data_IF_544834542803
#
_entry.id   IF_544834542803
#
_cell.length_a   1.000
_cell.length_b   1.000
_cell.length_c   1.000
_cell.angle_alpha   90.00
_cell.angle_beta   90.00
_cell.angle_gamma   90.00
#
_symmetry.space_group_name_H-M   'P 1'
#
loop_
_entity.id
_entity.type
_entity.pdbx_description
1 polymer ?
#
# COMPACT_ATOMS: atom_id res chain seq x y z
N UNK A 1 10.20 3.78 -13.88
CA UNK A 1 9.49 2.75 -13.78
C UNK A 1 10.56 2.09 -12.35
N UNK A 2 10.44 2.21 -11.04
CA UNK A 2 10.94 1.74 -10.46
C UNK A 2 10.85 0.18 -9.79
N UNK A 3 9.82 -0.57 -10.93
CA UNK A 3 9.66 -2.15 -10.68
C UNK A 3 10.70 -2.87 -11.43
N UNK A 4 11.07 -3.44 -10.31
CA UNK A 4 11.91 -4.42 -11.18
C UNK A 4 11.37 -6.18 -11.33
N UNK A 5 11.80 -6.37 -12.62
CA UNK A 5 11.32 -7.94 -13.24
C UNK A 5 11.11 -8.81 -12.19
N UNK A 6 12.03 -8.59 -10.75
CA UNK A 6 11.64 -9.34 -9.56
C UNK A 6 10.54 -9.14 -8.71
N UNK A 7 9.75 -8.30 -8.97
CA UNK A 7 8.76 -7.83 -8.28
C UNK A 7 7.16 -8.02 -8.84
N UNK A 8 6.72 -9.03 -7.71
CA UNK A 8 5.24 -9.79 -8.02
C UNK A 8 4.45 -8.53 -8.49
N UNK A 9 4.44 -7.52 -8.07
CA UNK A 9 3.77 -6.21 -8.41
C UNK A 9 3.59 -5.60 -10.03
N UNK A 10 4.41 -6.51 -11.19
CA UNK A 10 3.97 -6.32 -12.47
C UNK A 10 2.86 -7.43 -13.45
N UNK A 11 2.82 -6.55 -14.72
CA UNK A 11 1.69 -7.67 -15.37
C UNK A 11 2.20 -8.79 -15.48
N UNK A 12 3.44 -9.14 -15.73
CA UNK A 12 3.82 -10.96 -16.12
C UNK A 12 3.58 -11.79 -15.24
N UNK A 13 3.59 -11.50 -14.00
CA UNK A 13 3.13 -11.79 -12.28
C UNK A 13 1.91 -11.56 -12.13
N UNK A 14 0.79 -10.99 -12.44
CA UNK A 14 -0.70 -10.98 -12.65
C UNK A 14 -0.26 -9.93 -10.93
N UNK A 15 0.21 -9.26 -11.21
CA UNK A 15 0.42 -8.59 -10.11
C UNK A 15 0.21 -9.03 -8.56
N UNK A 16 0.53 -10.15 -8.64
CA UNK A 16 0.50 -11.12 -7.14
C UNK A 16 -0.80 -12.16 -7.47
N UNK A 17 -1.82 -11.73 -8.26
CA UNK A 17 -2.87 -12.02 -7.57
C UNK A 17 -3.61 -13.23 -7.62
N UNK A 18 -2.46 -14.38 -8.93
CA UNK A 18 -2.61 -15.71 -9.11
C UNK A 18 -1.99 -16.48 -8.34
N UNK A 19 -1.09 -15.82 -7.49
CA UNK A 19 0.01 -16.33 -6.37
C UNK A 19 -1.10 -16.18 -4.92
N UNK A 20 -1.70 -15.66 -4.59
CA UNK A 20 -2.48 -15.50 -3.71
C UNK A 20 -1.68 -14.25 -2.79
N UNK A 21 -1.18 -13.27 -3.52
CA UNK A 21 0.21 -12.34 -2.90
C UNK A 21 -0.53 -10.75 -3.73
N UNK A 22 -1.63 -10.50 -3.65
CA UNK A 22 -2.14 -9.14 -4.50
C UNK A 22 -1.60 -7.90 -4.18
N UNK A 23 -0.96 -7.24 -5.25
CA UNK A 23 -0.39 -5.98 -4.93
C UNK A 23 -1.61 -5.13 -5.66
N UNK A 24 -1.63 -4.22 -4.94
CA UNK A 24 -2.45 -2.81 -4.14
C UNK A 24 -2.09 -1.66 -4.35
N UNK A 25 -2.12 -0.96 -5.81
CA UNK A 25 -1.57 0.29 -6.14
C UNK A 25 -2.15 1.52 -5.06
N UNK A 26 -1.33 1.95 -4.36
CA UNK A 26 -1.80 3.26 -3.56
C UNK A 26 -1.33 4.49 -4.56
N UNK A 27 -2.37 5.52 -4.19
CA UNK A 27 -2.11 7.04 -4.71
C UNK A 27 -2.72 7.86 -4.04
N UNK A 28 -1.82 9.13 -4.16
CA UNK A 28 -2.19 10.35 -3.48
C UNK A 28 -3.50 11.33 -4.51
N UNK A 29 -3.86 11.83 -4.04
CA UNK A 29 -5.18 12.18 -4.43
C UNK A 29 -4.22 14.06 -4.91
N UNK A 30 -4.60 14.09 -6.36
CA UNK A 30 -4.11 15.41 -7.31
C UNK A 30 -4.78 16.77 -6.47
N UNK A 31 -4.06 17.08 -5.79
CA UNK A 31 -4.35 18.51 -5.06
C UNK A 31 -3.37 19.77 -5.39
N UNK A 32 -4.22 20.52 -6.07
CA UNK A 32 -3.39 22.09 -6.62
C UNK A 32 -2.64 22.50 -5.77
N UNK A 33 -1.10 23.14 -5.97
CA UNK A 33 -0.50 23.93 -5.03
C UNK A 33 -0.09 22.59 -3.45
N UNK A 34 -0.55 21.76 -3.54
CA UNK A 34 -0.07 20.98 -2.00
C UNK A 34 0.98 20.66 -1.99
N UNK A 35 2.16 21.09 -1.00
CA UNK A 35 3.49 20.26 -0.77
C UNK A 35 3.58 19.82 0.47
N UNK A 36 3.56 18.38 0.70
CA UNK A 36 3.68 17.74 1.65
C UNK A 36 5.08 18.02 2.46
N UNK A 37 5.08 18.38 3.44
CA UNK A 37 6.45 17.89 4.62
C UNK A 37 6.70 16.40 5.34
N UNK A 38 7.60 16.15 5.21
CA UNK A 38 8.16 14.82 5.84
C UNK A 38 7.91 14.27 6.83
N UNK A 39 8.15 13.32 7.66
CA UNK A 39 7.29 13.69 8.85
C UNK A 39 6.35 13.07 9.47
N UNK A 40 5.72 13.50 10.72
CA UNK A 40 4.23 13.17 11.35
C UNK A 40 4.00 14.37 12.42
N UNK A 41 2.95 14.63 12.25
CA UNK A 41 2.28 15.06 13.58
C UNK A 41 2.34 14.73 14.56
N UNK A 42 2.84 15.27 16.24
CA UNK A 42 2.91 14.57 17.01
C UNK A 42 1.88 13.78 17.45
N UNK A 43 0.42 13.84 16.86
CA UNK A 43 -0.85 13.22 17.83
C UNK A 43 -0.48 11.84 16.33
N UNK A 44 0.02 11.77 16.47
CA UNK A 44 0.41 10.77 15.12
C UNK A 44 1.84 9.66 15.55
N UNK A 45 2.37 10.08 16.82
CA UNK A 45 3.57 9.76 17.13
C UNK A 45 3.98 8.25 17.51
N UNK A 46 2.76 7.91 18.38
CA UNK A 46 2.31 6.70 18.28
C UNK A 46 2.24 5.62 17.52
N UNK A 47 1.12 6.03 16.43
CA UNK A 47 0.77 5.22 15.48
C UNK A 47 1.88 5.10 14.45
N UNK A 48 3.05 6.21 14.04
CA UNK A 48 4.26 6.40 13.35
C UNK A 48 5.25 5.30 14.18
N UNK A 49 5.50 5.26 14.91
CA UNK A 49 6.55 4.20 15.89
C UNK A 49 6.26 2.87 15.90
N UNK A 50 4.58 2.72 15.89
CA UNK A 50 4.17 1.43 16.16
C UNK A 50 4.30 1.35 14.54
N UNK A 51 3.95 1.62 13.70
CA UNK A 51 3.83 0.88 12.68
C UNK A 51 5.55 0.71 11.80
N UNK A 52 6.28 0.85 13.13
CA UNK A 52 7.83 0.78 12.02
C UNK A 52 8.52 1.55 11.46
N UNK A 53 7.40 2.88 11.04
CA UNK A 53 7.94 3.79 9.83
C UNK A 53 8.96 4.42 10.45
N UNK A 54 9.87 5.12 9.32
CA UNK A 54 11.25 6.06 9.65
C UNK A 54 11.21 6.91 8.69
N UNK A 55 11.18 8.49 9.55
CA UNK A 55 10.96 9.34 8.32
C UNK A 55 12.50 9.55 7.86
N UNK A 56 11.92 9.98 6.85
CA UNK A 56 12.57 10.43 5.39
C UNK A 56 12.85 11.58 4.95
N UNK A 57 13.88 12.80 4.65
CA UNK A 57 13.70 14.04 4.72
C UNK A 57 13.10 14.38 3.36
N UNK A 58 13.09 13.46 2.42
CA UNK A 58 12.44 13.83 1.05
C UNK A 58 11.28 12.74 0.74
N UNK A 59 10.58 12.39 1.67
CA UNK A 59 9.36 11.57 1.33
C UNK A 59 8.46 11.67 2.58
N UNK A 60 6.80 11.45 2.75
CA UNK A 60 5.88 10.97 3.23
C UNK A 60 5.89 9.50 3.18
N UNK A 61 5.44 9.36 4.48
CA UNK A 61 5.39 7.79 4.75
C UNK A 61 3.81 7.30 4.67
N UNK A 62 3.43 6.03 3.92
CA UNK A 62 2.06 5.04 3.65
C UNK A 62 2.39 4.07 4.48
N UNK A 63 1.52 3.44 5.60
CA UNK A 63 1.15 2.68 6.32
C UNK A 63 -0.41 1.94 6.24
N UNK A 64 -0.37 0.38 5.96
CA UNK A 64 -1.57 -0.07 5.58
C UNK A 64 -1.58 -0.66 6.23
N UNK A 65 -2.76 -1.27 7.32
CA UNK A 65 -2.96 -2.57 8.39
C UNK A 65 -4.29 -2.91 8.32
N UNK A 66 -4.90 -3.69 8.93
CA UNK A 66 -6.27 -4.20 9.25
C UNK A 66 -6.80 -3.24 9.96
N UNK A 67 -8.16 -2.66 9.55
CA UNK A 67 -9.07 -2.04 10.10
C UNK A 67 -9.54 -2.26 11.27
N UNK A 68 -9.99 -3.01 11.46
CA UNK A 68 -10.53 -3.46 12.97
C UNK A 68 -9.50 -4.91 13.58
N UNK A 69 -8.88 -4.90 14.82
CA UNK A 69 -8.36 -5.90 15.38
C UNK A 69 -8.14 -7.19 14.52
N UNK A 70 -9.36 -7.63 14.42
CA UNK A 70 -9.63 -9.19 14.16
C UNK A 70 -9.12 -8.84 11.91
N UNK A 71 -9.08 -8.04 11.48
CA UNK A 71 -8.58 -7.73 9.96
C UNK A 71 -7.27 -7.79 10.31
N UNK A 72 -6.68 -6.93 10.78
CA UNK A 72 -5.31 -7.11 11.48
C UNK A 72 -4.51 -8.20 11.46
N UNK A 73 -5.21 -9.21 12.58
CA UNK A 73 -4.83 -10.66 13.11
C UNK A 73 -4.36 -11.56 11.69
N UNK A 74 -5.51 -11.38 10.52
CA UNK A 74 -5.83 -11.74 9.30
C UNK A 74 -4.46 -11.40 7.99
N UNK A 75 -4.07 -10.18 8.92
CA UNK A 75 -2.93 -9.94 7.42
C UNK A 75 -1.45 -10.26 8.00
N UNK A 76 -0.71 -10.71 7.52
CA UNK A 76 0.80 -10.43 7.89
C UNK A 76 2.00 -9.86 6.57
N UNK A 77 3.02 -9.68 7.25
CA UNK A 77 3.96 -9.43 5.96
C UNK A 77 3.31 -8.42 4.81
N UNK A 78 3.54 -7.07 5.05
CA UNK A 78 3.35 -6.76 4.08
C UNK A 78 4.62 -5.76 3.39
N UNK A 79 4.88 -5.91 1.77
CA UNK A 79 5.80 -5.00 1.67
C UNK A 79 5.68 -4.15 0.41
N UNK A 80 6.14 -2.80 0.46
CA UNK A 80 5.90 -1.38 0.41
C UNK A 80 7.18 -1.48 -0.73
N UNK A 81 6.64 -1.29 -1.99
CA UNK A 81 7.55 -1.37 -3.52
C UNK A 81 7.45 0.69 -3.40
N UNK A 82 8.02 1.32 -3.26
CA UNK A 82 7.91 2.87 -3.40
C UNK A 82 9.53 2.95 -4.52
N UNK A 83 9.50 4.49 -5.43
CA UNK A 83 10.76 4.60 -6.22
C UNK A 83 12.06 4.68 -5.51
N UNK A 84 12.06 4.93 -4.19
CA UNK A 84 13.27 5.03 -3.27
C UNK A 84 13.60 3.25 -3.12
N UNK A 85 12.85 2.27 -2.85
CA UNK A 85 13.33 0.87 -2.44
C UNK A 85 12.10 0.25 -2.10
N UNK A 86 12.16 -1.08 -1.59
CA UNK A 86 11.67 -1.51 -0.83
C UNK A 86 11.52 -1.95 0.70
N UNK A 87 10.37 -1.40 1.69
CA UNK A 87 10.27 -1.81 2.57
C UNK A 87 9.15 -2.17 3.30
N UNK A 88 9.12 -3.00 4.37
CA UNK A 88 8.32 -4.06 4.96
C UNK A 88 7.61 -3.28 6.16
N UNK A 89 7.89 -1.91 6.81
CA UNK A 89 6.92 -1.53 7.31
C UNK A 89 5.96 -0.23 6.88
N UNK A 90 6.40 1.02 5.84
CA UNK A 90 5.88 2.07 5.28
C UNK A 90 6.29 2.06 4.24
N UNK A 91 5.37 2.53 3.32
CA UNK A 91 6.14 2.99 1.55
C UNK A 91 6.02 4.49 1.53
N UNK A 92 6.34 4.69 0.87
CA UNK A 92 7.08 6.32 0.16
C UNK A 92 6.82 7.09 -0.82
N UNK A 93 6.05 8.22 -0.97
CA UNK A 93 5.93 9.06 -1.82
C UNK A 93 6.92 10.26 -1.75
N UNK A 94 8.00 10.08 -2.67
CA UNK A 94 9.29 11.21 -2.82
C UNK A 94 8.42 12.72 -2.78
N UNK A 95 8.70 13.79 -2.11
CA UNK A 95 8.16 14.89 -2.42
C UNK A 95 8.54 15.71 -3.72
N UNK A 96 9.23 15.04 -4.37
CA UNK A 96 10.05 15.71 -5.85
C UNK A 96 8.68 16.05 -6.69
N UNK A 97 7.68 15.28 -6.19
CA UNK A 97 6.69 14.71 -7.35
C UNK A 97 5.24 16.23 -6.96
N UNK A 98 5.58 16.68 -6.23
CA UNK A 98 4.89 17.65 -5.45
C UNK A 98 5.49 19.15 -5.97
N UNK A 99 4.63 20.27 -6.11
CA UNK A 99 3.00 20.22 -5.74
C UNK A 99 2.54 19.87 -7.54
N UNK A 100 1.40 19.53 -7.42
CA UNK A 100 0.46 19.82 -8.68
C UNK A 100 -0.15 21.17 -9.33
N UNK A 101 0.77 21.20 -10.21
CA UNK A 101 0.18 22.81 -10.72
C UNK A 101 -1.31 22.67 -11.49
N UNK A 102 -2.59 22.18 -11.10
CA UNK A 102 -3.47 22.18 -12.12
C UNK A 102 -3.55 21.72 -13.32
N UNK A 103 -4.47 21.61 -14.02
CA UNK A 103 -4.76 21.66 -15.46
C UNK A 103 -4.93 22.70 -15.98
N UNK A 104 -4.30 23.98 -16.40
CA UNK A 104 -3.94 24.88 -17.62
C UNK A 104 -5.09 24.71 -18.49
N UNK A 105 -4.53 25.48 -19.25
CA UNK A 105 -5.02 25.38 -21.18
C UNK A 105 -4.88 24.08 -21.68
N UNK A 106 -3.63 23.13 -21.05
CA UNK A 106 -2.91 22.05 -21.97
C UNK A 106 -3.73 20.84 -20.92
N UNK A 107 -3.55 19.51 -21.51
CA UNK A 107 -3.43 18.20 -21.32
C UNK A 107 -2.25 17.63 -20.05
N UNK A 108 -3.79 17.40 -18.99
CA UNK A 108 -2.56 16.88 -17.63
C UNK A 108 -2.37 16.03 -18.01
N UNK A 109 -0.65 15.98 -18.41
CA UNK A 109 1.15 15.61 -18.27
C UNK A 109 1.22 14.58 -16.57
N UNK A 110 0.73 15.25 -15.89
CA UNK A 110 0.97 14.79 -14.83
C UNK A 110 0.56 13.38 -14.02
N UNK A 111 1.35 12.34 -13.72
CA UNK A 111 1.63 11.61 -13.28
C UNK A 111 1.31 11.77 -11.49
N UNK A 112 0.54 11.34 -10.95
CA UNK A 112 0.36 11.74 -9.35
C UNK A 112 1.46 10.22 -9.04
N UNK A 113 1.97 10.59 -7.69
CA UNK A 113 3.22 9.79 -7.26
C UNK A 113 2.11 8.39 -6.59
N UNK A 114 3.09 7.07 -6.90
CA UNK A 114 2.05 5.93 -6.13
C UNK A 114 3.16 4.90 -5.56
N UNK A 115 2.72 4.24 -4.92
CA UNK A 115 3.11 2.62 -4.15
C UNK A 115 2.58 1.86 -4.59
N UNK A 116 3.42 0.37 -4.73
CA UNK A 116 2.81 -0.74 -4.39
C UNK A 116 2.64 -1.32 -2.96
N UNK A 117 1.57 -2.15 -2.67
CA UNK A 117 1.67 -2.71 -1.18
C UNK A 117 1.01 -4.06 -1.61
N UNK A 118 2.00 -5.05 -1.77
CA UNK A 118 2.21 -6.47 -1.89
C UNK A 118 1.62 -7.09 -0.53
N UNK A 119 0.17 -7.71 -0.23
CA UNK A 119 0.03 -8.80 0.88
C UNK A 119 0.12 -9.82 0.68
N UNK A 120 1.93 -10.27 1.44
CA UNK A 120 2.42 -11.63 1.22
C UNK A 120 1.70 -12.85 2.05
N UNK A 121 1.20 -12.55 3.05
CA UNK A 121 0.67 -13.40 3.65
C UNK A 121 -0.46 -13.08 4.10
N UNK A 122 -1.77 -13.15 3.57
CA UNK A 122 -3.45 -13.13 3.82
C UNK A 122 -3.98 -14.38 4.18
N UNK A 123 -5.13 -14.22 5.48
CA UNK A 123 -5.82 -15.35 5.54
C UNK A 123 -7.08 -15.79 4.80
N UNK A 124 -6.79 -17.03 4.30
CA UNK A 124 -7.85 -17.39 3.08
C UNK A 124 -9.06 -17.18 3.15
N UNK A 125 -10.21 -17.57 2.97
CA UNK A 125 -11.87 -17.39 2.78
C UNK A 125 -12.22 -16.33 3.93
N UNK A 126 -11.54 -15.66 4.37
CA UNK A 126 -12.02 -14.50 5.39
C UNK A 126 -11.70 -12.86 4.47
N UNK A 127 -13.20 -12.39 4.60
CA UNK A 127 -13.08 -10.85 4.01
C UNK A 127 -12.23 -9.65 4.96
N UNK A 128 -11.35 -9.11 4.56
CA UNK A 128 -10.79 -8.30 5.55
C UNK A 128 -10.66 -6.96 4.80
N UNK A 129 -10.61 -6.03 5.67
CA UNK A 129 -10.96 -4.43 5.39
C UNK A 129 -9.45 -4.15 5.74
N UNK A 130 -9.23 -3.40 4.79
CA UNK A 130 -7.75 -2.75 5.00
C UNK A 130 -7.80 -1.37 5.34
N UNK A 131 -7.03 -0.81 5.77
CA UNK A 131 -7.28 0.64 5.75
C UNK A 131 -5.64 1.47 5.28
N UNK A 132 -4.98 2.08 4.42
CA UNK A 132 -3.90 2.58 4.22
C UNK A 132 -4.15 3.93 5.13
N UNK A 133 -3.01 4.36 5.97
CA UNK A 133 -3.25 6.35 5.91
C UNK A 133 -1.96 6.58 5.58
N UNK A 134 -1.56 7.77 5.64
CA UNK A 134 -0.22 8.54 5.13
C UNK A 134 0.04 9.37 6.26
N UNK A 135 1.56 9.59 6.53
CA UNK A 135 2.04 10.42 7.75
C UNK A 135 2.82 11.60 6.95
N UNK A 136 2.59 12.56 7.29
CA UNK A 136 3.39 14.13 7.10
C UNK A 136 3.07 15.20 8.04
N UNK A 137 3.70 16.22 8.68
CA UNK A 137 4.05 17.23 9.57
C UNK A 137 2.29 17.89 9.16
N UNK A 138 2.20 18.35 7.76
CA UNK A 138 1.06 18.91 7.56
C UNK A 138 -0.16 18.48 6.69
N UNK A 139 -0.37 17.17 6.92
CA UNK A 139 -1.16 16.19 7.13
C UNK A 139 -2.21 15.90 8.08
N UNK A 140 -3.20 16.18 8.00
CA UNK A 140 -4.45 15.79 9.29
C UNK A 140 -5.10 14.61 8.74
N UNK A 141 -4.62 13.54 9.55
CA UNK A 141 -5.72 11.87 9.84
C UNK A 141 -7.34 12.73 10.24
N UNK A 142 -7.97 11.89 9.23
CA UNK A 142 -9.03 12.12 9.99
C UNK A 142 -10.11 10.95 9.59
N UNK A 143 -10.37 10.05 10.54
CA UNK A 143 -11.25 8.74 10.06
C UNK A 143 -12.25 8.72 10.25
N UNK A 144 -13.24 9.88 10.27
CA UNK A 144 -14.54 10.12 9.93
C UNK A 144 -14.72 10.98 8.48
N UNK A 145 -14.13 11.76 8.35
CA UNK A 145 -14.02 12.51 6.86
C UNK A 145 -13.43 11.71 5.80
N UNK A 146 -13.13 10.26 6.06
CA UNK A 146 -11.81 9.80 5.25
C UNK A 146 -11.03 10.66 4.58
N UNK A 147 -10.24 11.65 5.35
CA UNK A 147 -8.75 12.24 5.13
C UNK A 147 -7.38 11.56 5.39
N UNK A 148 -6.70 11.93 4.43
CA UNK A 148 -5.56 11.04 4.61
C UNK A 148 -5.46 9.86 4.59
N UNK A 149 -6.64 8.96 4.26
CA UNK A 149 -6.54 7.47 4.09
C UNK A 149 -7.52 7.27 3.04
N UNK A 150 -7.18 5.82 2.52
CA UNK A 150 -7.66 5.28 1.82
C UNK A 150 -8.44 3.72 2.61
N UNK A 151 -9.75 3.35 2.19
CA UNK A 151 -9.96 1.91 2.25
C UNK A 151 -10.10 1.11 1.06
N UNK A 152 -10.17 -0.56 1.65
CA UNK A 152 -10.55 -1.33 0.74
C UNK A 152 -10.38 -2.52 1.58
N UNK A 153 -11.57 -3.76 0.66
CA UNK A 153 -11.78 -5.14 0.85
C UNK A 153 -10.80 -5.98 0.26
N UNK A 154 -10.18 -7.02 0.51
CA UNK A 154 -9.93 -8.01 0.00
C UNK A 154 -9.84 -9.48 0.79
N UNK A 155 -10.54 -10.29 -0.31
CA UNK A 155 -10.88 -11.72 -0.53
C UNK A 155 -10.03 -12.48 -1.25
N UNK A 156 -8.97 -13.48 -0.53
CA UNK A 156 -8.65 -14.61 -1.24
C UNK A 156 -9.30 -15.84 -0.53
N UNK A 157 -9.20 -16.51 -2.22
CA UNK A 157 -10.13 -17.74 -1.44
C UNK A 157 -8.96 -18.92 -1.84
N UNK A 158 -8.57 -20.00 -1.14
CA UNK A 158 -8.32 -21.08 -0.54
C UNK A 158 -8.66 -21.95 -2.44
N UNK A 159 -7.38 -22.13 -2.59
CA UNK A 159 -7.74 -22.61 -3.86
C UNK A 159 -7.15 -24.22 -3.42
N UNK A 160 -7.76 -25.13 -3.18
CA UNK A 160 -7.39 -26.84 -2.75
C UNK A 160 -6.39 -27.00 -3.82
N UNK A 161 -5.06 -27.29 -2.97
CA UNK A 161 -3.95 -27.98 -4.14
C UNK A 161 -4.72 -28.80 -4.75
N UNK A 162 -4.61 -29.26 -6.05
CA UNK A 162 -5.21 -30.24 -6.66
C UNK A 162 -4.34 -31.57 -6.39
N UNK A 163 -4.61 -32.15 -5.76
CA UNK A 163 -4.08 -33.53 -5.62
C UNK A 163 -3.40 -34.31 -6.64
N UNK A 164 -2.45 -34.45 -6.78
CA UNK A 164 -1.79 -35.04 -8.44
C UNK A 164 -2.75 -36.28 -8.00
N UNK A 165 -2.81 -36.61 -9.79
CA UNK A 165 -3.60 -37.89 -10.02
C UNK A 165 -2.94 -39.37 -9.57
N UNK A 166 -1.60 -38.71 -9.49
CA UNK A 166 -0.75 -40.00 -9.26
C UNK A 166 -0.77 -40.66 -7.77
N UNK A 167 -1.69 -40.56 -6.78
CA UNK A 167 -1.87 -40.74 -5.70
C UNK A 167 -2.97 -41.61 -5.61
N UNK A 168 -3.97 -41.81 -6.65
CA UNK A 168 -5.24 -42.51 -6.24
C UNK A 168 -5.33 -44.02 -6.90
N UNK A 169 -3.70 -44.35 -7.14
CA UNK A 169 -3.84 -45.64 -7.85
C UNK A 169 -3.13 -46.56 -6.20
N UNK A 170 -2.58 -46.31 -5.66
CA UNK A 170 -1.83 -47.05 -4.43
C UNK A 170 -2.99 -47.52 -3.42
N UNK A 171 -3.69 -48.23 -3.47
CA UNK A 171 -4.88 -49.38 -2.46
C UNK A 171 -5.02 -50.81 -2.99
#
# INVERSE_FOLDING_TARGET
>A
NFLSNSSDCILQNQYGFSNGKPCILVKMNKIVSFIPKPGYLLEDEHAFKSAGCRSKSNAINIHCYGEYPTDADNIKNITYISENGHDNNCGSLETKWFPYEGKKEREDVYQAPYIWVQFNEVKPNVLINVMCRIFGENINFDRKASRALTRFQIYIKDIPKRIPSSKIGEI
#
